data_IF_455227358011
#
_entry.id   IF_455227358011
#
_cell.length_a   1.000
_cell.length_b   1.000
_cell.length_c   1.000
_cell.angle_alpha   90.00
_cell.angle_beta   90.00
_cell.angle_gamma   90.00
#
_symmetry.space_group_name_H-M   'P 1'
#
loop_
_entity.id
_entity.type
_entity.pdbx_description
1 polymer ?
#
# COMPACT_ATOMS: atom_id res chain seq x y z
N UNK A 1 -2.48 1.21 -7.56
CA UNK A 1 -3.44 0.37 -6.97
C UNK A 1 -2.58 0.09 -5.62
N UNK A 2 -3.44 -0.21 -4.84
CA UNK A 2 -2.86 -0.90 -3.14
C UNK A 2 -3.86 -1.75 -2.75
N UNK A 3 -3.05 -2.70 -2.56
CA UNK A 3 -3.51 -3.58 -1.71
C UNK A 3 -2.95 -4.24 -0.43
N UNK A 4 -3.76 -4.84 0.76
CA UNK A 4 -3.61 -4.99 2.25
C UNK A 4 -3.66 -6.52 2.20
N UNK A 5 -3.00 -6.99 2.45
CA UNK A 5 -3.43 -8.56 3.56
C UNK A 5 -3.03 -8.76 4.82
N UNK A 6 -3.69 -9.22 5.29
CA UNK A 6 -3.57 -9.22 7.25
C UNK A 6 -4.04 -11.08 7.32
N UNK A 7 -2.89 -12.06 7.39
CA UNK A 7 -3.38 -13.27 7.97
C UNK A 7 -3.53 -14.00 6.70
N UNK A 8 -3.53 -13.34 5.59
CA UNK A 8 -3.33 -14.17 3.85
C UNK A 8 -5.01 -13.79 3.87
N UNK A 9 -5.76 -12.72 4.41
CA UNK A 9 -7.24 -12.43 3.94
C UNK A 9 -6.90 -11.04 3.57
N UNK A 10 -7.13 -10.54 2.54
CA UNK A 10 -7.18 -9.42 1.61
C UNK A 10 -8.55 -8.50 2.57
N UNK A 11 -7.73 -6.91 3.33
CA UNK A 11 -8.20 -6.46 3.74
C UNK A 11 -8.47 -5.13 3.21
N UNK A 12 -7.80 -4.86 2.64
CA UNK A 12 -8.14 -3.25 1.41
C UNK A 12 -7.96 -3.84 -0.19
N UNK A 13 -8.17 -3.29 -1.09
CA UNK A 13 -8.06 -3.08 -2.37
C UNK A 13 -8.70 -1.82 -3.08
N UNK A 14 -7.99 -0.74 -2.92
CA UNK A 14 -7.81 0.36 -3.66
C UNK A 14 -7.12 1.00 -4.16
N UNK A 15 -7.86 1.66 -5.49
CA UNK A 15 -6.96 2.44 -6.59
C UNK A 15 -6.85 4.03 -5.82
N UNK A 16 -5.89 4.44 -6.15
CA UNK A 16 -5.71 6.49 -6.16
C UNK A 16 -5.05 6.52 -6.94
N UNK A 17 -6.34 7.76 -7.56
CA UNK A 17 -6.03 8.71 -8.74
C UNK A 17 -5.38 9.91 -8.06
N UNK A 18 -3.94 10.49 -7.82
CA UNK A 18 -3.84 11.58 -6.77
C UNK A 18 -3.67 12.59 -8.12
N UNK A 19 -4.67 13.59 -7.96
CA UNK A 19 -4.58 15.11 -9.17
C UNK A 19 -3.64 15.80 -9.21
N UNK A 20 -2.25 15.08 -8.98
CA UNK A 20 -0.53 16.43 -8.42
C UNK A 20 -0.36 16.84 -9.88
N UNK A 21 -0.74 16.78 -10.63
CA UNK A 21 -0.42 17.76 -11.67
C UNK A 21 -1.51 19.34 -12.51
N UNK A 22 -2.52 19.28 -11.39
CA UNK A 22 -3.16 20.77 -11.93
C UNK A 22 -2.90 21.11 -10.19
N UNK A 23 -2.73 20.45 -9.24
CA UNK A 23 -3.30 20.62 -8.17
C UNK A 23 -4.47 20.79 -7.46
N UNK A 24 -5.27 19.44 -8.12
CA UNK A 24 -7.15 19.25 -8.04
C UNK A 24 -6.97 17.79 -7.59
N UNK A 25 -6.38 17.36 -6.53
CA UNK A 25 -6.43 15.84 -5.98
C UNK A 25 -5.54 15.53 -4.83
N UNK A 26 -5.52 14.90 -3.97
CA UNK A 26 -5.05 14.78 -2.65
C UNK A 26 -3.69 13.84 -3.25
N UNK A 27 -2.41 14.77 -2.41
CA UNK A 27 -0.79 14.66 -2.75
C UNK A 27 -0.72 12.87 -1.95
N UNK A 28 -1.37 12.85 -0.80
CA UNK A 28 -1.47 11.88 0.33
C UNK A 28 -2.48 10.54 0.46
N UNK A 29 -2.98 9.37 0.69
CA UNK A 29 -3.71 8.41 0.80
C UNK A 29 -3.64 8.08 2.19
N UNK A 30 -4.81 8.12 3.14
CA UNK A 30 -4.19 7.63 4.69
C UNK A 30 -5.68 6.45 4.38
N UNK A 31 -5.29 5.30 4.58
CA UNK A 31 -6.19 4.00 5.20
C UNK A 31 -6.07 3.32 6.52
N UNK A 32 -7.59 3.47 7.39
CA UNK A 32 -7.41 2.69 8.90
C UNK A 32 -7.81 1.53 8.59
N UNK A 33 -7.61 0.40 9.04
CA UNK A 33 -8.00 -0.81 8.98
C UNK A 33 -8.28 -1.46 10.68
N UNK A 34 -8.91 -1.95 11.13
CA UNK A 34 -9.53 -2.76 12.15
C UNK A 34 -8.26 -4.28 12.30
N UNK A 35 -7.21 -3.79 12.94
CA UNK A 35 -6.53 -5.01 13.69
C UNK A 35 -6.67 -5.01 14.90
N UNK A 36 -6.78 -6.41 15.40
CA UNK A 36 -6.70 -7.03 16.72
C UNK A 36 -5.09 -7.17 17.81
N UNK A 37 -5.52 -7.37 18.96
CA UNK A 37 -3.81 -7.45 19.17
C UNK A 37 -3.46 -8.63 19.45
N UNK A 38 -2.83 -9.34 19.00
CA UNK A 38 -1.59 -10.37 18.78
C UNK A 38 -0.46 -10.18 17.93
N UNK A 39 0.11 -11.29 17.01
CA UNK A 39 0.46 -11.98 16.00
C UNK A 39 -0.12 -11.74 14.56
N UNK A 40 0.38 -10.76 13.75
CA UNK A 40 -0.10 -11.12 12.78
C UNK A 40 0.87 -10.87 11.27
N UNK A 41 0.64 -11.53 10.45
CA UNK A 41 1.22 -11.47 8.97
C UNK A 41 0.54 -10.48 8.19
N UNK A 42 1.26 -8.94 7.94
CA UNK A 42 1.11 -8.22 7.19
C UNK A 42 1.58 -8.16 5.83
N UNK A 43 0.80 -7.99 5.17
CA UNK A 43 1.46 -8.36 3.14
C UNK A 43 0.70 -6.78 2.87
N UNK A 44 1.44 -5.56 2.47
CA UNK A 44 1.19 -4.69 1.04
C UNK A 44 1.73 -4.78 0.17
N UNK A 45 0.86 -4.45 -1.05
CA UNK A 45 1.43 -3.91 -2.59
C UNK A 45 1.15 -2.97 -2.99
N UNK A 46 2.10 -2.07 -3.41
CA UNK A 46 1.83 -1.15 -4.12
C UNK A 46 2.44 -1.25 -5.59
N UNK A 47 1.28 -0.95 -6.68
CA UNK A 47 1.46 -0.90 -7.63
C UNK A 47 1.04 0.02 -8.82
N UNK A 48 1.47 0.44 -10.18
CA UNK A 48 0.90 1.01 -11.35
C UNK A 48 0.09 0.18 -12.00
N UNK A 49 -1.34 1.28 -12.21
CA UNK A 49 -2.16 0.23 -12.65
C UNK A 49 -2.07 0.53 -14.57
N UNK A 50 -1.80 -0.60 -15.09
CA UNK A 50 -1.10 -0.53 -16.73
C UNK A 50 -2.36 0.22 -17.13
N UNK A 51 -2.27 1.24 -17.32
CA UNK A 51 -2.75 2.31 -18.82
C UNK A 51 -3.38 1.21 -20.08
N UNK A 52 -4.21 1.14 -20.46
CA UNK A 52 -4.39 0.10 -21.92
C UNK A 52 -3.70 0.75 -23.17
N UNK A 53 -2.36 0.73 -23.10
CA UNK A 53 -1.88 1.12 -24.31
C UNK A 53 -0.65 -0.23 -24.85
N UNK A 54 -1.49 0.02 -26.18
CA UNK A 54 -1.02 -1.45 -26.91
C UNK A 54 0.33 -0.86 -27.74
N UNK A 55 1.37 -1.32 -26.68
CA UNK A 55 2.95 -0.67 -27.10
C UNK A 55 3.40 -2.05 -26.89
N UNK A 56 4.43 -2.57 -27.32
CA UNK A 56 5.30 -4.20 -26.43
C UNK A 56 6.62 -3.57 -26.07
N UNK A 57 6.80 -2.57 -26.08
CA UNK A 57 7.89 -2.36 -25.32
C UNK A 57 7.80 -1.40 -24.22
N UNK A 58 6.40 -0.85 -23.29
CA UNK A 58 6.69 -0.60 -22.02
C UNK A 58 7.39 -1.16 -20.82
N UNK A 59 8.41 -0.19 -20.03
CA UNK A 59 8.94 -0.44 -18.44
C UNK A 59 8.08 -1.38 -17.95
N UNK A 60 8.47 -2.50 -17.09
CA UNK A 60 7.58 -3.37 -16.27
C UNK A 60 6.81 -2.22 -15.00
N UNK A 61 5.73 -2.25 -15.03
CA UNK A 61 4.78 -1.30 -14.26
C UNK A 61 5.24 -1.06 -12.87
N UNK A 62 5.52 -0.39 -12.25
CA UNK A 62 6.13 -0.26 -10.84
C UNK A 62 5.67 -0.99 -9.95
N UNK A 63 6.27 -1.65 -9.22
CA UNK A 63 5.59 -2.61 -7.65
C UNK A 63 6.66 -2.58 -6.36
N UNK A 64 6.12 -2.12 -5.63
CA UNK A 64 6.55 -2.26 -4.22
C UNK A 64 5.70 -3.40 -3.33
N UNK A 65 6.10 -3.95 -2.23
CA UNK A 65 6.00 -5.51 -1.48
C UNK A 65 6.71 -5.05 0.12
N UNK A 66 5.62 -5.35 0.53
CA UNK A 66 6.10 -5.55 2.29
C UNK A 66 5.41 -6.81 2.57
N UNK A 67 5.99 -7.76 3.34
CA UNK A 67 6.00 -8.57 3.96
C UNK A 67 6.55 -8.56 5.05
N UNK A 68 6.17 -8.68 6.36
CA UNK A 68 6.29 -8.78 7.84
C UNK A 68 5.13 -9.51 9.29
N UNK A 69 5.93 -10.08 9.81
CA UNK A 69 5.31 -10.65 11.24
C UNK A 69 5.36 -9.14 11.61
N UNK A 70 4.41 -8.74 12.49
CA UNK A 70 4.41 -7.86 13.16
C UNK A 70 3.68 -8.71 14.61
N UNK A 71 4.34 -8.13 15.70
CA UNK A 71 3.07 -7.95 17.42
C UNK A 71 2.91 -7.05 17.51
N UNK A 72 1.55 -6.61 17.69
CA UNK A 72 0.59 -5.76 18.13
C UNK A 72 0.12 -5.68 19.59
N UNK A 73 0.42 -4.59 20.14
CA UNK A 73 -0.16 -4.62 21.64
C UNK A 73 -1.55 -4.24 21.71
N UNK A 74 -2.25 -4.74 22.85
CA UNK A 74 -3.60 -3.84 23.43
C UNK A 74 -3.50 -1.94 22.90
N UNK A 75 -4.59 -1.61 21.93
CA UNK A 75 -4.39 -0.33 22.16
C UNK A 75 -3.21 0.39 20.91
N UNK A 76 -2.29 -0.27 21.09
CA UNK A 76 -0.97 0.01 19.71
C UNK A 76 -1.84 0.55 18.36
N UNK A 77 -1.59 1.39 18.28
CA UNK A 77 -1.08 1.52 16.27
C UNK A 77 -0.23 1.16 15.95
N UNK A 78 -0.44 0.36 14.80
CA UNK A 78 0.74 0.04 13.72
C UNK A 78 0.84 1.14 12.86
N UNK A 79 1.81 1.80 12.19
CA UNK A 79 1.33 2.80 11.11
C UNK A 79 2.71 1.88 10.08
N UNK A 80 2.21 2.21 9.11
CA UNK A 80 3.20 1.41 7.63
C UNK A 80 2.97 3.14 6.84
N UNK A 81 4.20 3.15 6.76
CA UNK A 81 4.19 4.16 5.48
C UNK A 81 5.09 3.96 4.35
N UNK A 82 4.64 4.98 3.52
CA UNK A 82 5.53 4.85 1.90
C UNK A 82 5.93 5.90 1.41
N UNK A 83 6.75 5.84 1.21
CA UNK A 83 7.34 6.84 0.25
C UNK A 83 7.98 6.05 -1.51
N UNK A 84 7.88 7.13 -2.30
CA UNK A 84 8.86 6.23 -3.71
C UNK A 84 10.39 6.18 -3.43
N UNK A 85 10.98 6.77 -2.21
CA UNK A 85 12.00 6.81 -2.54
C UNK A 85 12.76 5.98 -1.10
N UNK A 86 12.36 5.35 -0.17
CA UNK A 86 11.87 4.54 0.81
C UNK A 86 11.33 3.18 -0.10
N UNK A 87 10.21 2.54 -0.46
CA UNK A 87 9.37 2.21 -0.22
C UNK A 87 9.01 1.67 0.88
N UNK A 88 8.12 1.25 1.45
CA UNK A 88 7.51 0.52 2.68
C UNK A 88 8.07 0.63 4.04
N UNK A 89 7.66 1.35 4.73
CA UNK A 89 8.66 1.31 6.62
C UNK A 89 7.38 1.28 7.15
N UNK A 90 8.05 0.31 8.29
CA UNK A 90 6.82 0.18 9.79
C UNK A 90 8.09 0.84 10.72
N UNK A 91 8.16 1.87 11.49
CA UNK A 91 8.72 2.81 11.98
C UNK A 91 8.65 2.38 13.64
#
# INVERSE_FOLDING_TARGET
MLRIALDGRRVLEKTYRPGGLRHDGPTFAYEELPLAAGRHRLAATLWEARADAGGRDEPEARRWRLEREVEVRPNQVLLVEFSEETGFVLP
#
